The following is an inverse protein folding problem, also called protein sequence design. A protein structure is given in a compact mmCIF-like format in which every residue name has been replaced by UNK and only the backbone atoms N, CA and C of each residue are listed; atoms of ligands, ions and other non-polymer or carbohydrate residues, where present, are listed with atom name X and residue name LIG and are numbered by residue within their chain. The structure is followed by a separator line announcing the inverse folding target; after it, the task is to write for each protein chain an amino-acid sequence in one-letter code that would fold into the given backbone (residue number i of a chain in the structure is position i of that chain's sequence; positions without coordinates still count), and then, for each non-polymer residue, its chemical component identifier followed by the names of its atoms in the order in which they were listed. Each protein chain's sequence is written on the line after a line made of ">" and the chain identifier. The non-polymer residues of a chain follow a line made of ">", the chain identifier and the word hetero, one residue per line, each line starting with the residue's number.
data_IF_672772175379
#
_entry.id   IF_672772175379
#
_cell.length_a   1.000
_cell.length_b   1.000
_cell.length_c   1.000
_cell.angle_alpha   90.00
_cell.angle_beta   90.00
_cell.angle_gamma   90.00
#
_symmetry.space_group_name_H-M   'P 1'
#
loop_
_entity.id
_entity.type
_entity.pdbx_description
1 polymer ?
#
# COMPACT_ATOMS: atom_id res chain seq x y z
N UNK A 1 -2.51 17.99 8.85
CA UNK A 1 -1.87 16.66 8.14
C UNK A 1 -3.11 17.30 6.23
N UNK A 2 -2.33 16.68 5.43
CA UNK A 2 -3.03 16.74 3.97
C UNK A 2 -3.57 15.60 3.84
N UNK A 3 -3.67 13.74 4.26
CA UNK A 3 -4.11 12.82 4.07
C UNK A 3 -3.61 11.79 5.53
N UNK A 4 -5.01 11.37 5.76
CA UNK A 4 -4.73 10.71 6.85
C UNK A 4 -5.34 8.99 6.41
N UNK A 5 -4.39 7.72 6.50
CA UNK A 5 -4.89 6.57 6.57
C UNK A 5 -5.21 6.12 7.64
N UNK A 6 -5.89 5.02 7.62
CA UNK A 6 -6.46 4.84 8.85
C UNK A 6 -6.32 2.88 8.46
N UNK A 7 -5.66 2.18 9.35
CA UNK A 7 -5.33 0.91 9.02
C UNK A 7 -6.69 -0.17 10.15
N UNK A 8 -7.39 -0.81 9.74
CA UNK A 8 -8.23 -1.94 10.91
C UNK A 8 -7.45 -2.88 11.60
N UNK A 9 -5.91 -3.39 10.99
CA UNK A 9 -5.61 -4.19 12.14
C UNK A 9 -3.99 -3.81 13.14
N UNK A 10 -3.81 -3.95 13.93
CA UNK A 10 -3.00 -3.61 15.26
C UNK A 10 -1.63 -3.57 14.34
N UNK A 11 -0.59 -3.14 14.44
CA UNK A 11 0.49 -2.35 13.48
C UNK A 11 0.53 -2.68 12.19
N UNK A 12 -0.57 -2.27 11.40
CA UNK A 12 -0.82 -2.50 10.23
C UNK A 12 -0.44 -3.46 9.26
N UNK A 13 -0.42 -2.91 7.87
CA UNK A 13 -0.41 -4.36 6.71
C UNK A 13 0.98 -4.97 7.63
N UNK A 14 1.68 -4.41 7.82
CA UNK A 14 3.54 -5.32 7.91
C UNK A 14 2.87 -6.19 8.99
N UNK A 15 1.59 -5.93 9.77
CA UNK A 15 1.32 -7.21 10.86
C UNK A 15 -0.03 -7.96 10.75
N UNK A 16 -0.43 -7.92 9.14
CA UNK A 16 -1.41 -8.57 8.56
C UNK A 16 -0.83 -9.69 7.55
N UNK A 17 -2.46 -10.31 7.63
CA UNK A 17 -2.24 -11.98 6.91
C UNK A 17 -1.41 -11.78 5.69
N UNK A 18 -1.07 -12.96 5.47
CA UNK A 18 0.16 -13.48 4.18
C UNK A 18 1.60 -12.83 4.84
N UNK A 19 1.83 -11.88 6.02
CA UNK A 19 3.24 -11.91 6.68
C UNK A 19 3.62 -13.60 6.95
N UNK A 20 4.63 -13.35 7.26
CA UNK A 20 5.60 -14.70 7.30
C UNK A 20 5.36 -15.05 9.18
N UNK A 21 5.28 -16.27 9.64
CA UNK A 21 4.85 -16.31 10.84
C UNK A 21 5.91 -16.27 11.88
N UNK A 22 6.11 -15.47 12.78
CA UNK A 22 7.44 -15.64 13.38
C UNK A 22 7.51 -16.30 14.83
N UNK A 23 8.07 -17.02 15.63
CA UNK A 23 8.08 -17.86 16.59
C UNK A 23 7.80 -16.88 17.68
N UNK A 24 7.05 -17.24 19.11
CA UNK A 24 6.69 -16.69 20.03
C UNK A 24 8.28 -16.32 20.70
N UNK A 25 9.58 -17.14 20.72
CA UNK A 25 10.81 -17.03 21.25
C UNK A 25 11.31 -15.68 20.51
N UNK A 26 10.99 -15.31 19.03
CA UNK A 26 11.62 -14.07 18.46
C UNK A 26 10.44 -13.02 19.23
N UNK A 27 9.43 -13.05 18.21
CA UNK A 27 8.40 -12.33 18.51
C UNK A 27 8.23 -11.59 20.08
N UNK A 28 8.61 -12.09 21.15
CA UNK A 28 8.08 -11.47 22.77
C UNK A 28 9.46 -10.78 22.66
N UNK A 29 10.59 -11.18 22.21
CA UNK A 29 11.89 -9.66 22.07
C UNK A 29 12.31 -9.30 21.25
N UNK A 30 11.78 -9.35 20.25
CA UNK A 30 11.75 -7.99 19.37
C UNK A 30 10.61 -7.48 18.63
N UNK A 31 10.51 -6.21 18.40
CA UNK A 31 9.24 -5.74 17.79
C UNK A 31 9.44 -5.81 16.19
N UNK A 32 8.72 -6.87 15.70
CA UNK A 32 8.88 -7.28 14.47
C UNK A 32 7.81 -6.42 13.28
N UNK A 33 7.22 -5.75 13.82
CA UNK A 33 6.23 -4.41 13.44
C UNK A 33 7.38 -3.16 12.92
N UNK A 34 7.97 -3.02 13.47
CA UNK A 34 9.20 -1.97 13.52
C UNK A 34 10.13 -2.76 12.49
N UNK A 35 11.03 -4.00 13.02
CA UNK A 35 11.52 -4.46 11.91
C UNK A 35 10.90 -4.54 10.42
N UNK A 36 10.20 -5.47 10.41
CA UNK A 36 9.72 -4.97 9.32
C UNK A 36 9.02 -3.58 8.29
N UNK A 37 8.96 -2.82 8.77
CA UNK A 37 8.43 -1.09 8.56
C UNK A 37 9.89 -0.75 8.17
N UNK A 38 10.75 -1.10 8.72
CA UNK A 38 12.31 -0.79 8.46
C UNK A 38 12.75 -1.21 6.97
N UNK A 39 12.22 -2.46 6.85
CA UNK A 39 13.10 -3.19 5.64
C UNK A 39 12.31 -2.10 4.53
N UNK A 40 11.08 -2.22 4.52
CA UNK A 40 10.31 -1.41 3.97
C UNK A 40 10.97 -0.07 3.31
N UNK A 41 10.98 1.31 4.37
CA UNK A 41 11.66 2.06 4.38
C UNK A 41 12.54 2.60 3.65
N UNK A 42 13.75 1.34 4.13
CA UNK A 42 15.03 0.83 3.46
C UNK A 42 15.34 0.81 2.07
N UNK A 43 14.44 -0.03 1.65
CA UNK A 43 13.95 -0.20 0.50
C UNK A 43 13.80 0.80 -0.42
N UNK A 44 12.40 1.44 -0.23
CA UNK A 44 12.07 2.94 -0.61
C UNK A 44 12.89 3.90 -0.90
N UNK A 45 13.86 4.08 0.18
CA UNK A 45 14.99 5.14 0.59
C UNK A 45 16.24 4.93 -0.56
N UNK A 46 16.21 3.39 -0.94
CA UNK A 46 17.15 3.12 -1.79
C UNK A 46 16.86 3.07 -3.43
N UNK A 47 16.06 3.76 -3.76
CA UNK A 47 15.57 3.29 -4.76
C UNK A 47 15.52 4.93 -5.51
N UNK A 48 15.81 4.47 -7.02
CA UNK A 48 16.37 5.68 -7.81
C UNK A 48 15.06 6.76 -8.20
N UNK A 49 13.91 5.78 -8.42
CA UNK A 49 12.58 6.28 -8.64
C UNK A 49 11.48 6.21 -7.29
N UNK A 50 11.10 6.99 -6.52
CA UNK A 50 10.27 7.17 -5.15
C UNK A 50 9.20 7.70 -5.63
N UNK A 51 8.98 8.37 -5.97
CA UNK A 51 7.78 8.84 -6.79
C UNK A 51 6.85 8.34 -7.80
N UNK A 52 6.13 8.07 -8.22
CA UNK A 52 5.27 7.44 -8.75
C UNK A 52 4.85 8.20 -10.05
N UNK A 53 4.46 9.20 -10.31
CA UNK A 53 4.39 10.63 -10.94
C UNK A 53 6.03 10.63 -11.71
N UNK A 54 6.78 10.24 -11.12
CA UNK A 54 8.26 9.93 -11.50
C UNK A 54 8.88 8.77 -12.72
N UNK A 55 7.99 7.96 -12.61
CA UNK A 55 7.98 6.77 -13.01
C UNK A 55 7.51 7.00 -14.52
N UNK A 56 8.47 6.49 -15.50
CA UNK A 56 8.17 6.11 -17.26
C UNK A 56 7.31 5.42 -17.87
N UNK A 57 6.81 4.09 -16.58
CA UNK A 57 6.36 3.33 -16.83
C UNK A 57 4.60 4.01 -16.81
N UNK A 58 4.26 4.48 -15.28
CA UNK A 58 2.96 5.20 -15.20
C UNK A 58 2.94 6.38 -15.66
N UNK A 59 3.78 7.25 -16.38
CA UNK A 59 3.61 8.01 -17.44
C UNK A 59 2.81 7.60 -18.82
N UNK A 60 3.60 6.39 -19.56
CA UNK A 60 3.08 5.79 -20.37
C UNK A 60 1.47 5.40 -20.49
N UNK A 61 1.52 5.24 -19.22
CA UNK A 61 0.43 4.55 -18.40
C UNK A 61 -0.93 5.23 -18.54
N UNK A 62 -1.09 6.59 -18.36
CA UNK A 62 -1.76 8.28 -18.17
C UNK A 62 -1.62 8.47 -19.71
N UNK A 63 -0.46 8.71 -20.61
CA UNK A 63 -0.39 9.06 -21.66
C UNK A 63 -1.61 8.47 -22.75
N UNK A 64 -1.41 7.14 -23.00
CA UNK A 64 -1.85 5.71 -23.77
C UNK A 64 -3.24 5.52 -23.37
N UNK A 65 -3.47 5.38 -22.00
CA UNK A 65 -4.81 4.74 -21.48
C UNK A 65 -5.73 5.38 -20.12
N UNK A 66 -5.09 6.42 -19.85
CA UNK A 66 -5.79 6.40 -18.67
C UNK A 66 -6.03 8.34 -18.67
N UNK A 67 -5.36 8.84 -19.88
CA UNK A 67 -5.37 10.14 -19.97
C UNK A 67 -4.54 10.94 -18.73
N UNK A 68 -5.08 12.48 -18.91
CA UNK A 68 -4.72 13.01 -17.66
C UNK A 68 -4.86 12.75 -15.89
N UNK A 69 -4.00 12.98 -15.57
CA UNK A 69 -4.44 12.71 -13.54
C UNK A 69 -5.51 13.29 -13.28
N UNK A 70 -6.88 12.31 -12.88
CA UNK A 70 -7.67 12.80 -12.09
C UNK A 70 -9.02 13.23 -13.61
N UNK A 71 -8.35 12.88 -14.38
CA UNK A 71 -9.58 12.55 -15.55
C UNK A 71 -10.33 11.77 -14.93
N UNK A 72 -11.95 12.15 -15.82
CA UNK A 72 -12.84 10.96 -15.79
C UNK A 72 -13.02 10.04 -16.05
N UNK A 73 -11.87 9.73 -17.05
CA UNK A 73 -11.42 8.06 -16.82
C UNK A 73 -10.91 7.36 -15.96
N UNK A 74 -9.50 7.90 -15.82
CA UNK A 74 -8.92 7.83 -14.63
C UNK A 74 -9.36 7.15 -13.69
N UNK A 75 -10.51 8.37 -12.92
CA UNK A 75 -11.76 8.12 -11.72
C UNK A 75 -12.20 7.11 -11.71
N UNK A 76 -12.70 6.73 -12.36
CA UNK A 76 -13.62 5.99 -12.80
C UNK A 76 -12.85 4.25 -12.99
N UNK A 77 -11.68 4.00 -13.65
CA UNK A 77 -10.75 3.37 -13.25
C UNK A 77 -10.27 2.47 -12.20
N UNK A 78 -9.93 4.03 -11.54
CA UNK A 78 -8.54 3.68 -10.05
C UNK A 78 -9.24 3.60 -8.92
N UNK A 79 -10.34 4.11 -9.20
CA UNK A 79 -11.17 4.54 -7.77
C UNK A 79 -11.81 2.97 -7.79
N UNK A 80 -12.32 2.40 -6.24
CA UNK A 80 -13.22 1.40 -6.02
C UNK A 80 -14.38 1.94 -5.70
N UNK A 81 -15.90 1.29 -5.62
CA UNK A 81 -16.95 1.98 -4.71
C UNK A 81 -16.93 0.61 -3.66
N UNK A 82 -17.70 0.96 -2.56
CA UNK A 82 -17.75 0.01 -2.01
C UNK A 82 -19.40 -0.22 -1.68
N UNK A 83 -20.17 -1.54 -1.29
CA UNK A 83 -21.30 -1.51 -1.23
C UNK A 83 -21.51 -2.41 0.13
N UNK A 84 -22.36 -2.53 0.56
CA UNK A 84 -22.91 -3.30 1.98
C UNK A 84 -22.60 -4.37 1.59
N UNK A 85 -21.88 -5.61 2.02
CA UNK A 85 -21.88 -6.95 1.43
C UNK A 85 -23.36 -7.96 2.48
N UNK A 86 -23.97 -8.63 2.18
CA UNK A 86 -24.91 -9.44 2.71
C UNK A 86 -24.03 -10.35 3.44
N UNK A 87 -24.05 -11.09 4.40
CA UNK A 87 -23.17 -12.02 4.67
C UNK A 87 -24.16 -13.06 4.79
N UNK A 88 -23.98 -14.07 4.26
CA UNK A 88 -24.75 -15.74 3.65
C UNK A 88 -24.30 -16.41 5.03
N UNK A 89 -25.07 -17.03 6.05
CA UNK A 89 -25.17 -17.77 6.56
C UNK A 89 -24.91 -19.50 6.20
#
# INVERSE_FOLDING_TARGET
>A
YHFIEIMAGPGGCVNGGGQPQVPAEVRNFQDIRALRAKVLYQNDTQKALRKSHENPSIQKLYAEYLGEPGSHKAHKILHTSYIKRVVNE
#
